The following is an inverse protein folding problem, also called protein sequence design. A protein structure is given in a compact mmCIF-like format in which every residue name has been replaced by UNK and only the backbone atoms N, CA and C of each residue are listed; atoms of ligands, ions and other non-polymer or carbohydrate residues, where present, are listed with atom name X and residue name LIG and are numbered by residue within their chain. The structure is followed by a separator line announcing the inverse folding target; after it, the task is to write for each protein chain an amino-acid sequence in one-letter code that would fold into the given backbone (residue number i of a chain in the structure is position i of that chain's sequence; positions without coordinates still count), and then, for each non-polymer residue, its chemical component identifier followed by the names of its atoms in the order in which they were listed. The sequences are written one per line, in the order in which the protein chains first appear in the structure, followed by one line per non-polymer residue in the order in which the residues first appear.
data_IF_362250757900
#
_entry.id   IF_362250757900
#
_cell.length_a   1.000
_cell.length_b   1.000
_cell.length_c   1.000
_cell.angle_alpha   90.00
_cell.angle_beta   90.00
_cell.angle_gamma   90.00
#
_symmetry.space_group_name_H-M   'P 1'
#
loop_
_entity.id
_entity.type
_entity.pdbx_description
1 polymer ?
#
# COMPACT_ATOMS: atom_id res chain seq x y z
N UNK A 1 8.04 20.43 5.93
CA UNK A 1 7.72 21.05 5.87
C UNK A 1 6.70 21.83 6.45
N UNK A 2 6.16 23.19 6.62
CA UNK A 2 4.90 23.90 7.94
C UNK A 2 3.88 22.94 7.45
N UNK A 3 3.74 22.68 8.96
CA UNK A 3 2.13 22.41 8.91
C UNK A 3 1.00 22.87 8.31
N UNK A 4 1.37 24.07 7.98
CA UNK A 4 0.36 25.54 7.74
C UNK A 4 0.27 24.83 6.16
N UNK A 5 1.03 24.34 5.34
CA UNK A 5 1.25 23.70 3.87
C UNK A 5 0.29 22.61 4.21
N UNK A 6 0.75 21.83 4.50
CA UNK A 6 0.42 20.77 4.81
C UNK A 6 -1.59 20.64 5.06
N UNK A 7 -1.55 21.46 5.64
CA UNK A 7 -3.47 21.74 5.61
C UNK A 7 -3.78 22.32 4.42
N UNK A 8 -3.17 23.10 3.57
CA UNK A 8 -3.62 24.11 2.69
C UNK A 8 -3.80 22.90 1.20
N UNK A 9 -2.84 21.96 1.26
CA UNK A 9 -2.74 20.94 -0.12
C UNK A 9 -3.82 19.96 0.75
N UNK A 10 -4.13 19.55 2.07
CA UNK A 10 -4.83 18.40 2.23
C UNK A 10 -6.42 19.24 2.43
N UNK A 11 -6.97 20.48 2.37
CA UNK A 11 -8.11 21.10 1.90
C UNK A 11 -7.91 21.01 0.23
N UNK A 12 -7.15 21.54 0.05
CA UNK A 12 -7.51 21.51 -1.73
C UNK A 12 -7.59 20.45 -2.43
N UNK A 13 -7.25 19.21 -1.72
CA UNK A 13 -7.36 18.11 -2.60
C UNK A 13 -8.43 17.44 -1.99
N UNK A 14 -9.17 17.47 -1.01
CA UNK A 14 -10.71 17.08 -0.45
C UNK A 14 -11.53 18.34 -1.49
N UNK A 15 -11.10 19.39 -1.93
CA UNK A 15 -12.54 19.53 -2.80
C UNK A 15 -12.77 18.58 -3.99
N UNK A 16 -12.11 17.75 -4.29
CA UNK A 16 -11.93 17.48 -5.82
C UNK A 16 -12.35 15.73 -5.16
N UNK A 17 -12.66 15.84 -3.93
CA UNK A 17 -13.36 14.52 -3.27
C UNK A 17 -14.87 14.65 -2.98
N UNK A 18 -15.10 13.62 -3.27
CA UNK A 18 -16.88 13.56 -3.37
C UNK A 18 -17.61 12.96 -2.53
N UNK A 19 -17.03 13.70 -1.27
CA UNK A 19 -17.41 13.00 0.20
C UNK A 19 -17.68 14.58 0.68
N UNK A 20 -18.62 13.67 1.81
CA UNK A 20 -18.86 15.09 3.02
C UNK A 20 -17.64 15.95 3.43
N UNK A 21 -18.06 17.38 3.95
CA UNK A 21 -17.17 18.04 4.56
C UNK A 21 -16.55 17.62 6.07
N UNK A 22 -17.09 16.73 6.69
CA UNK A 22 -16.49 16.19 7.68
C UNK A 22 -15.52 15.17 8.02
N UNK A 23 -15.19 15.03 6.62
CA UNK A 23 -13.95 13.87 6.00
C UNK A 23 -12.72 14.66 5.55
N UNK A 24 -13.26 15.88 5.33
CA UNK A 24 -12.17 17.16 4.64
C UNK A 24 -11.26 17.36 6.74
N UNK A 25 -11.81 17.09 7.76
CA UNK A 25 -11.43 17.22 9.00
C UNK A 25 -10.06 16.18 8.98
N UNK A 26 -10.93 15.38 9.36
CA UNK A 26 -9.96 14.02 9.05
C UNK A 26 -8.69 13.61 8.32
N UNK A 27 -9.11 14.32 6.83
CA UNK A 27 -7.97 14.48 6.40
C UNK A 27 -6.55 15.43 6.63
N UNK A 28 -7.22 16.82 6.63
CA UNK A 28 -6.31 18.01 7.70
C UNK A 28 -5.89 17.96 8.80
N UNK A 29 -6.19 16.97 9.50
CA UNK A 29 -5.89 16.80 11.09
C UNK A 29 -4.62 15.58 10.76
N UNK A 30 -5.10 14.73 9.85
CA UNK A 30 -4.36 13.69 9.56
C UNK A 30 -2.54 14.24 8.91
N UNK A 31 -3.07 15.05 7.60
CA UNK A 31 -1.63 15.66 7.57
C UNK A 31 -0.66 16.68 8.26
N UNK A 32 -1.10 16.56 9.42
CA UNK A 32 -0.68 17.44 10.68
C UNK A 32 -0.29 16.72 11.84
N UNK A 33 -0.73 15.17 11.69
CA UNK A 33 -0.60 14.12 12.93
C UNK A 33 0.68 14.02 13.40
N UNK A 34 1.80 13.75 12.29
CA UNK A 34 3.01 13.26 12.52
C UNK A 34 3.80 14.89 13.31
N UNK A 35 3.52 15.24 12.69
CA UNK A 35 4.45 16.58 13.65
C UNK A 35 3.72 17.28 14.78
N UNK A 36 2.72 16.65 14.99
CA UNK A 36 2.20 17.36 16.28
C UNK A 36 2.75 16.58 17.65
N UNK A 37 2.64 15.08 16.99
CA UNK A 37 2.91 13.95 17.92
C UNK A 37 4.81 13.26 17.69
N UNK A 38 5.32 14.84 17.22
CA UNK A 38 6.59 14.37 17.34
C UNK A 38 7.29 12.54 16.75
N UNK A 39 6.58 12.12 15.88
CA UNK A 39 7.42 10.71 15.23
C UNK A 39 8.80 11.50 14.86
N UNK A 40 9.31 10.65 15.45
CA UNK A 40 10.88 11.26 15.10
C UNK A 40 11.46 9.99 14.55
N UNK A 41 12.42 9.64 13.51
CA UNK A 41 12.74 10.96 12.67
C UNK A 41 11.02 11.27 11.59
N UNK A 42 10.81 12.20 11.62
CA UNK A 42 9.93 12.19 10.20
C UNK A 42 10.32 12.58 9.07
N UNK A 43 11.73 13.35 9.43
CA UNK A 43 11.95 14.37 7.89
C UNK A 43 12.80 13.04 7.46
N UNK A 44 12.92 12.82 5.97
CA UNK A 44 12.93 11.15 5.85
C UNK A 44 12.38 10.24 5.92
N UNK A 45 11.22 10.24 5.68
CA UNK A 45 10.63 8.72 5.88
C UNK A 45 11.27 7.57 5.33
N UNK A 46 11.26 6.46 5.46
CA UNK A 46 11.29 5.32 4.76
C UNK A 46 10.17 5.12 3.94
N UNK A 47 10.33 5.00 2.11
CA UNK A 47 9.08 4.93 1.43
C UNK A 47 8.11 4.05 1.87
N UNK A 48 8.38 3.01 2.77
CA UNK A 48 7.68 1.75 3.13
C UNK A 48 6.94 2.22 4.23
N UNK A 49 6.74 3.65 5.14
CA UNK A 49 6.11 4.01 5.80
C UNK A 49 5.02 4.98 4.93
N UNK A 50 4.95 5.63 3.96
CA UNK A 50 4.31 6.69 2.96
C UNK A 50 3.10 5.19 2.44
N UNK A 51 3.92 3.67 1.90
CA UNK A 51 3.25 2.62 1.20
C UNK A 51 1.81 2.38 2.56
N UNK A 52 3.01 1.78 4.04
CA UNK A 52 1.71 1.99 4.92
C UNK A 52 1.12 2.30 5.14
N UNK A 53 0.63 3.85 5.03
CA UNK A 53 -0.29 4.51 5.71
C UNK A 53 -1.23 4.77 4.39
N UNK A 54 -0.91 4.85 2.77
CA UNK A 54 -1.63 4.69 2.19
C UNK A 54 -2.35 3.08 1.63
N UNK A 55 -1.85 1.62 2.59
CA UNK A 55 -2.17 0.50 2.62
C UNK A 55 -3.56 0.54 3.41
N UNK A 56 -3.22 1.31 4.55
CA UNK A 56 -4.07 1.48 6.01
C UNK A 56 -5.60 2.02 5.90
N UNK A 57 -5.00 3.30 4.60
CA UNK A 57 -6.21 4.37 4.33
C UNK A 57 -7.23 3.81 3.65
N UNK A 58 -7.06 2.46 2.36
CA UNK A 58 -7.38 1.93 1.72
C UNK A 58 -7.85 0.67 2.46
N UNK A 59 -7.60 -0.15 2.71
CA UNK A 59 -8.34 -0.94 3.45
C UNK A 59 -9.68 -0.08 4.40
N UNK A 60 -9.49 0.95 5.49
CA UNK A 60 -10.26 1.38 6.34
C UNK A 60 -11.20 1.88 5.23
N UNK A 61 -11.13 2.14 3.86
CA UNK A 61 -11.89 2.64 2.89
C UNK A 61 -12.61 1.49 2.22
N UNK A 62 -12.19 0.43 2.38
CA UNK A 62 -12.79 -1.24 1.57
C UNK A 62 -13.64 -1.60 2.78
N UNK A 63 -13.24 -1.20 3.76
CA UNK A 63 -14.24 -1.36 5.59
C UNK A 63 -15.13 -0.43 5.68
N UNK A 64 -15.47 0.63 4.96
CA UNK A 64 -16.40 1.48 5.32
C UNK A 64 -15.88 2.40 6.14
N UNK A 65 -14.78 2.26 7.28
CA UNK A 65 -14.26 3.35 7.91
C UNK A 65 -13.88 4.66 7.39
N UNK A 66 -14.62 5.36 7.03
CA UNK A 66 -14.06 6.71 5.78
C UNK A 66 -13.55 7.61 6.96
N UNK A 67 -13.30 7.38 7.87
CA UNK A 67 -12.35 8.82 8.87
C UNK A 67 -11.37 8.07 9.14
N UNK A 68 -11.20 6.63 9.66
CA UNK A 68 -9.86 6.24 9.47
C UNK A 68 -9.05 6.12 8.16
N UNK A 69 -9.85 5.80 7.24
CA UNK A 69 -9.43 6.34 5.72
C UNK A 69 -8.82 7.53 5.77
N UNK A 70 -9.67 8.39 5.56
CA UNK A 70 -8.84 10.12 5.69
C UNK A 70 -8.09 10.37 6.35
N UNK A 71 -7.89 9.96 7.71
CA UNK A 71 -7.05 10.33 8.95
C UNK A 71 -5.47 9.47 8.53
N UNK A 72 -5.99 8.51 7.91
CA UNK A 72 -4.92 7.66 7.44
C UNK A 72 -3.93 8.52 6.05
N UNK A 73 -4.46 8.70 5.11
CA UNK A 73 -4.37 9.18 3.81
C UNK A 73 -3.83 10.71 4.19
N UNK A 74 -4.57 11.33 4.93
CA UNK A 74 -3.67 12.38 5.43
C UNK A 74 -2.29 12.17 5.78
N UNK A 75 -1.47 11.31 6.71
CA UNK A 75 -0.81 10.85 6.98
C UNK A 75 -0.10 10.26 5.75
N UNK A 76 -0.63 9.36 5.46
CA UNK A 76 0.49 9.67 3.90
C UNK A 76 0.80 10.35 3.20
N UNK A 77 -0.24 11.78 2.93
CA UNK A 77 -0.32 12.78 1.84
C UNK A 77 1.23 13.90 2.49
N UNK A 78 1.34 13.79 4.03
CA UNK A 78 2.10 14.21 4.97
C UNK A 78 3.81 13.85 4.76
N UNK A 79 3.63 12.74 4.73
CA UNK A 79 5.21 11.82 4.78
C UNK A 79 6.00 11.92 3.14
N UNK A 80 4.82 12.15 1.88
CA UNK A 80 5.21 12.47 1.02
C UNK A 80 5.92 13.79 0.51
N UNK A 81 5.34 14.75 1.33
CA UNK A 81 5.27 16.41 0.77
C UNK A 81 6.74 16.49 1.47
N UNK A 82 6.84 15.71 2.74
CA UNK A 82 8.07 15.62 3.49
C UNK A 82 9.44 14.84 3.12
N UNK A 83 8.76 13.83 2.04
CA UNK A 83 10.11 12.84 1.59
C UNK A 83 11.06 14.35 0.35
N UNK A 84 9.76 15.26 -0.38
CA UNK A 84 10.21 15.90 -0.72
C UNK A 84 11.32 17.24 -0.75
N UNK A 85 11.30 17.24 0.55
CA UNK A 85 12.23 18.43 0.96
C UNK A 85 13.54 17.51 1.49
N UNK A 86 15.00 18.31 1.05
CA UNK A 86 15.68 18.11 1.63
C UNK A 86 16.17 18.32 2.89
N UNK A 87 16.74 17.40 3.63
CA UNK A 87 17.22 17.88 4.97
C UNK A 87 18.61 18.45 5.47
N UNK A 88 18.69 19.58 5.28
CA UNK A 88 20.06 20.14 4.98
C UNK A 88 19.57 21.98 5.98
N UNK A 89 20.92 22.36 5.76
CA UNK A 89 21.01 23.54 6.66
C UNK A 89 20.00 24.92 5.51
N UNK A 90 19.88 24.66 4.77
CA UNK A 90 18.62 25.54 4.22
C UNK A 90 17.27 25.16 4.42
N UNK A 91 16.54 24.13 5.23
CA UNK A 91 15.38 23.80 5.20
C UNK A 91 14.70 24.80 5.74
N UNK A 92 15.09 25.54 6.95
CA UNK A 92 13.85 26.54 7.10
C UNK A 92 13.85 27.47 6.07
N UNK A 93 14.86 27.74 5.04
CA UNK A 93 14.36 28.93 3.99
C UNK A 93 13.61 28.75 3.12
N UNK A 94 14.00 27.22 2.87
CA UNK A 94 13.24 26.27 1.56
C UNK A 94 11.73 26.32 2.13
N UNK A 95 11.31 25.71 3.35
CA UNK A 95 9.89 25.92 4.05
C UNK A 95 9.15 27.58 4.21
N UNK A 96 10.01 27.90 4.66
CA UNK A 96 9.96 29.61 4.21
C UNK A 96 9.24 29.90 2.45
N UNK A 97 10.06 29.27 1.51
CA UNK A 97 9.74 30.11 0.41
C UNK A 97 8.63 29.06 -0.02
N UNK A 98 8.01 27.68 0.21
CA UNK A 98 7.04 26.91 0.16
C UNK A 98 5.48 28.11 0.66
N UNK A 99 5.77 27.93 1.57
CA UNK A 99 4.58 28.66 2.62
C UNK A 99 4.15 30.06 1.11
N UNK A 100 4.86 30.75 0.33
CA UNK A 100 4.87 31.98 -0.71
C UNK A 100 4.15 31.14 -1.97
N UNK A 101 4.79 30.23 -2.30
CA UNK A 101 4.27 29.28 -3.44
C UNK A 101 2.88 29.04 -3.68
N UNK A 102 2.00 29.53 -4.42
CA UNK A 102 0.59 29.32 -4.77
C UNK A 102 0.41 27.84 -5.06
N UNK A 103 -0.78 27.37 -4.31
CA UNK A 103 -1.10 25.68 -4.56
C UNK A 103 -2.12 26.03 -6.19
N UNK A 104 -2.22 25.29 -6.90
CA UNK A 104 -2.93 25.61 -8.14
C UNK A 104 -3.87 24.01 -8.31
N UNK A 105 -5.23 24.70 -8.61
CA UNK A 105 -6.34 23.56 -8.50
C UNK A 105 -5.70 22.49 -9.77
N UNK A 106 -5.09 23.03 -11.12
CA UNK A 106 -4.75 22.48 -12.04
C UNK A 106 -3.80 21.23 -11.63
N UNK A 107 -3.07 21.03 -10.98
CA UNK A 107 -1.92 20.12 -10.22
C UNK A 107 -2.91 19.25 -9.67
N UNK A 108 -3.60 19.47 -8.54
CA UNK A 108 -4.72 19.05 -8.38
C UNK A 108 -5.06 17.99 -9.55
N UNK A 109 -6.13 18.72 -10.20
CA UNK A 109 -6.58 18.25 -11.06
C UNK A 109 -6.26 17.00 -11.64
N UNK A 110 -4.67 17.53 -12.42
CA UNK A 110 -3.45 16.44 -13.10
C UNK A 110 -3.67 15.02 -12.14
N UNK A 111 -3.56 15.29 -10.86
CA UNK A 111 -2.84 13.84 -9.82
C UNK A 111 -4.26 13.25 -9.89
N UNK A 112 -5.50 13.81 -9.79
CA UNK A 112 -6.55 12.72 -9.80
C UNK A 112 -6.81 12.59 -11.54
N UNK A 113 -6.85 12.71 -12.24
CA UNK A 113 -7.14 12.54 -13.87
C UNK A 113 -5.72 11.61 -14.52
N UNK A 114 -4.78 11.64 -13.97
CA UNK A 114 -3.23 10.65 -14.15
C UNK A 114 -4.24 9.04 -13.52
N UNK A 115 -4.84 8.61 -12.76
CA UNK A 115 -5.66 7.48 -11.94
C UNK A 115 -4.14 6.17 -11.75
N UNK A 116 -4.84 5.85 -11.08
CA UNK A 116 -3.67 4.46 -10.58
C UNK A 116 -4.58 3.03 -10.53
N UNK A 117 -3.83 2.45 -11.29
CA UNK A 117 -4.98 1.36 -11.09
C UNK A 117 -4.40 -0.34 -10.78
N UNK A 118 -3.30 0.19 -9.97
CA UNK A 118 -2.35 -1.32 -9.47
C UNK A 118 -1.61 -0.71 -8.13
N UNK A 119 -1.52 -1.56 -7.38
CA UNK A 119 -0.99 -1.52 -5.97
C UNK A 119 0.47 -1.35 -6.39
N UNK A 120 1.31 -2.11 -7.67
CA UNK A 120 2.06 -2.41 -8.33
C UNK A 120 2.87 -1.17 -8.81
N UNK A 121 1.66 -0.10 -9.72
CA UNK A 121 2.34 1.13 -10.23
C UNK A 121 2.22 2.48 -8.77
N UNK A 122 1.25 2.13 -8.25
CA UNK A 122 1.68 3.56 -7.21
C UNK A 122 3.06 2.42 -6.16
N UNK A 123 3.48 1.62 -6.03
CA UNK A 123 4.51 1.37 -5.10
C UNK A 123 5.68 1.59 -6.20
N UNK A 124 5.65 1.64 -7.42
CA UNK A 124 6.44 2.03 -8.22
C UNK A 124 6.93 3.71 -8.30
N UNK A 125 5.39 4.49 -8.69
CA UNK A 125 5.31 6.33 -8.62
C UNK A 125 6.06 6.57 -6.80
N UNK A 126 5.90 6.21 -5.51
CA UNK A 126 6.63 6.39 -4.63
C UNK A 126 7.83 6.19 -4.41
N UNK A 127 8.39 5.02 -4.96
CA UNK A 127 9.74 4.65 -5.15
C UNK A 127 10.81 5.14 -6.08
N UNK A 128 10.05 5.78 -7.10
CA UNK A 128 10.49 6.29 -8.35
C UNK A 128 10.66 7.80 -8.38
N UNK A 129 9.49 8.54 -7.89
CA UNK A 129 9.48 10.13 -8.20
C UNK A 129 9.37 10.86 -6.76
N UNK A 130 9.35 10.14 -5.86
CA UNK A 130 9.74 10.61 -4.37
C UNK A 130 11.19 10.88 -4.06
N UNK A 131 11.72 11.88 -4.04
CA UNK A 131 12.96 11.76 -3.34
C UNK A 131 12.99 13.56 -2.89
N UNK A 132 14.22 13.94 -2.43
CA UNK A 132 14.37 15.58 -2.10
C UNK A 132 15.01 16.62 -3.08
N UNK A 133 14.03 17.39 -3.35
CA UNK A 133 14.17 18.89 -4.44
C UNK A 133 14.23 19.85 -3.86
N UNK A 134 15.25 20.77 -4.52
CA UNK A 134 15.66 22.18 -4.40
C UNK A 134 14.44 23.17 -4.53
N UNK A 135 13.95 23.15 -5.82
CA UNK A 135 13.31 23.81 -6.27
C UNK A 135 11.54 24.43 -5.33
N UNK A 136 11.14 24.90 -4.93
CA UNK A 136 10.12 25.19 -3.95
C UNK A 136 8.80 24.96 -5.03
N UNK A 137 8.97 26.02 -5.84
CA UNK A 137 7.77 25.50 -6.94
C UNK A 137 7.95 23.82 -7.46
N UNK A 138 9.07 23.09 -7.57
CA UNK A 138 8.80 21.87 -8.21
C UNK A 138 8.69 21.12 -7.13
N UNK A 139 8.40 21.57 -5.55
CA UNK A 139 8.06 20.46 -4.79
C UNK A 139 6.63 20.79 -4.29
N UNK A 140 6.11 22.10 -4.61
CA UNK A 140 4.89 22.68 -4.48
C UNK A 140 4.59 21.60 -5.17
N UNK A 141 4.84 21.19 -6.41
CA UNK A 141 4.10 20.48 -7.78
C UNK A 141 3.82 19.22 -7.65
N UNK A 142 5.24 18.54 -7.07
CA UNK A 142 4.72 17.41 -7.11
C UNK A 142 4.02 16.70 -5.81
N UNK A 143 4.09 17.79 -4.81
CA UNK A 143 3.36 17.89 -3.29
C UNK A 143 1.81 17.76 -3.60
N UNK A 144 1.47 18.43 -4.87
CA UNK A 144 -0.21 18.62 -4.74
C UNK A 144 -0.57 17.07 -5.78
N UNK A 145 0.68 17.34 -7.01
CA UNK A 145 0.37 16.09 -8.02
C UNK A 145 0.10 14.94 -7.84
N UNK A 146 1.17 14.24 -6.91
CA UNK A 146 1.47 13.16 -6.08
C UNK A 146 0.44 12.87 -5.14
N UNK A 147 0.07 13.89 -3.80
CA UNK A 147 -1.06 13.42 -3.00
C UNK A 147 -2.43 12.81 -3.15
N UNK A 148 -2.28 14.24 -4.64
CA UNK A 148 -3.96 13.75 -5.21
C UNK A 148 -3.91 12.63 -5.88
N UNK A 149 -3.16 12.09 -6.75
CA UNK A 149 -2.95 11.28 -7.14
C UNK A 149 -2.99 9.87 -6.30
N UNK A 150 -2.72 9.84 -5.22
CA UNK A 150 -2.48 8.80 -4.40
C UNK A 150 -3.94 9.15 -3.41
N UNK A 151 -4.52 9.79 -3.23
CA UNK A 151 -5.59 10.36 -2.79
C UNK A 151 -6.65 9.40 -3.64
N UNK A 152 -6.63 10.02 -4.86
CA UNK A 152 -7.74 9.27 -6.29
C UNK A 152 -7.49 7.91 -6.31
N UNK A 153 -6.32 6.96 -5.64
CA UNK A 153 -6.58 5.56 -5.83
C UNK A 153 -6.51 4.95 -4.89
N UNK A 154 -6.47 5.93 -3.40
CA UNK A 154 -7.36 5.48 -2.33
C UNK A 154 -8.65 5.62 -2.23
N UNK A 155 -9.02 6.43 -2.59
CA UNK A 155 -10.97 6.38 -2.23
C UNK A 155 -11.82 5.65 -4.12
N UNK A 156 -10.47 5.50 -4.97
CA UNK A 156 -11.34 4.95 -6.28
C UNK A 156 -12.48 3.31 -5.64
N UNK A 157 -13.50 2.97 -6.15
CA UNK A 157 -14.10 1.97 -6.09
C UNK A 157 -14.03 1.01 -7.39
N UNK A 158 -12.92 1.79 -8.40
CA UNK A 158 -12.35 0.38 -9.27
C UNK A 158 -12.85 -1.21 -9.04
N UNK A 159 -13.12 -1.61 -9.71
CA UNK A 159 -13.10 -2.98 -9.94
C UNK A 159 -11.71 -3.48 -10.47
N UNK A 160 -10.98 -5.02 -9.86
CA UNK A 160 -10.23 -5.44 -10.45
C UNK A 160 -10.35 -5.89 -11.81
N UNK A 161 -9.30 -5.73 -12.68
CA UNK A 161 -9.30 -6.44 -14.20
C UNK A 161 -9.53 -8.04 -14.23
N UNK A 162 -10.18 -7.96 -15.18
CA UNK A 162 -10.80 -9.50 -15.47
C UNK A 162 -9.33 -10.02 -15.49
N UNK A 163 -8.77 -10.01 -16.10
CA UNK A 163 -7.06 -10.73 -16.39
C UNK A 163 -6.49 -10.89 -14.84
N UNK A 164 -6.67 -9.80 -13.96
CA UNK A 164 -5.76 -10.14 -12.65
C UNK A 164 -6.58 -11.46 -11.58
N UNK A 165 -8.00 -10.83 -11.95
CA UNK A 165 -8.59 -12.21 -11.23
C UNK A 165 -8.42 -13.49 -12.03
N UNK A 166 -8.04 -13.74 -12.74
CA UNK A 166 -7.91 -14.81 -13.73
C UNK A 166 -6.51 -15.84 -13.16
N UNK A 167 -5.69 -14.40 -13.00
CA UNK A 167 -4.10 -15.13 -13.37
C UNK A 167 -4.40 -15.06 -11.43
N UNK A 168 -5.05 -14.67 -10.58
CA UNK A 168 -4.98 -14.56 -9.24
C UNK A 168 -5.21 -16.12 -8.63
N UNK A 169 -6.86 -15.81 -8.96
CA UNK A 169 -7.25 -17.92 -9.41
C UNK A 169 -6.26 -18.97 -9.71
N UNK A 170 -5.74 -18.91 -10.65
CA UNK A 170 -4.50 -19.67 -11.43
C UNK A 170 -3.67 -19.90 -10.24
N UNK A 171 -3.22 -18.73 -10.02
CA UNK A 171 -1.71 -18.40 -8.70
C UNK A 171 -2.33 -18.97 -7.50
N UNK A 172 -3.47 -19.36 -6.90
CA UNK A 172 -3.94 -19.51 -5.92
C UNK A 172 -4.24 -21.34 -5.81
N UNK A 173 -4.54 -21.81 -7.08
CA UNK A 173 -4.98 -23.02 -7.68
C UNK A 173 -3.49 -23.55 -7.26
N UNK A 174 -2.45 -23.32 -8.09
CA UNK A 174 -1.04 -23.48 -7.83
C UNK A 174 -0.31 -23.88 -6.73
N UNK A 175 -0.66 -22.75 -5.77
CA UNK A 175 -0.06 -22.69 -4.63
C UNK A 175 -1.15 -23.92 -3.81
N UNK A 176 -2.13 -23.78 -3.64
CA UNK A 176 -3.39 -24.59 -2.80
C UNK A 176 -2.53 -26.05 -3.57
N UNK A 177 -2.48 -26.61 -4.78
CA UNK A 177 -2.08 -27.97 -5.31
C UNK A 177 -0.84 -28.26 -5.45
N UNK A 178 -0.19 -27.88 -5.62
CA UNK A 178 1.31 -27.79 -6.11
C UNK A 178 2.26 -27.00 -4.84
N UNK A 179 2.20 -26.26 -4.39
CA UNK A 179 3.29 -25.28 -3.40
C UNK A 179 3.20 -25.80 -2.34
N UNK A 180 1.65 -25.72 -1.66
CA UNK A 180 1.41 -26.96 -0.05
C UNK A 180 1.81 -27.64 0.53
N UNK A 181 1.80 -28.82 -0.46
CA UNK A 181 1.23 -30.31 -0.39
C UNK A 181 3.03 -30.48 -0.58
N UNK A 182 3.76 -29.57 -1.46
CA UNK A 182 5.18 -29.89 -1.85
C UNK A 182 5.90 -29.13 -0.58
N UNK A 183 5.85 -28.03 0.21
CA UNK A 183 6.38 -27.60 1.49
C UNK A 183 6.45 -28.36 2.59
N UNK A 184 4.57 -29.14 2.41
CA UNK A 184 4.76 -30.61 3.40
C UNK A 184 5.38 -31.77 3.64
N UNK A 185 5.81 -31.86 2.08
CA UNK A 185 6.32 -32.86 1.76
C UNK A 185 7.77 -33.32 2.30
N UNK A 186 8.77 -31.88 1.89
CA UNK A 186 9.61 -31.92 2.06
C UNK A 186 10.08 -31.67 3.87
N UNK A 187 9.38 -31.12 4.03
CA UNK A 187 9.28 -30.48 5.81
C UNK A 187 8.99 -32.70 6.44
N UNK A 188 8.02 -33.22 6.20
CA UNK A 188 7.96 -34.56 6.29
C UNK A 188 9.44 -35.07 6.10
N UNK A 189 9.81 -35.34 5.43
CA UNK A 189 11.08 -35.80 4.93
C UNK A 189 12.56 -35.66 5.56
N UNK A 190 12.35 -34.09 5.82
CA UNK A 190 13.37 -33.68 6.69
C UNK A 190 13.04 -33.90 8.41
N UNK A 191 12.04 -34.28 9.13
CA UNK A 191 11.17 -34.86 9.96
C UNK A 191 11.94 -36.06 10.17
N UNK A 192 11.53 -37.10 9.14
CA UNK A 192 11.99 -38.15 9.44
C UNK A 192 13.59 -38.51 9.09
N UNK A 193 14.20 -37.75 8.71
CA UNK A 193 15.53 -38.00 8.55
C UNK A 193 16.22 -37.51 10.15
N UNK A 194 15.46 -36.00 10.69
CA UNK A 194 16.10 -35.94 11.84
C UNK A 194 15.51 -36.64 12.69
N UNK A 195 14.62 -37.61 12.89
CA UNK A 195 14.06 -39.00 13.71
C UNK A 195 14.95 -40.23 13.44
N UNK A 196 15.62 -40.08 12.03
CA UNK A 196 16.30 -41.62 12.06
C UNK A 196 18.27 -41.01 12.20
N UNK A 197 18.25 -40.11 12.48
CA UNK A 197 19.67 -39.65 12.82
C UNK A 197 19.63 -38.96 13.96
N UNK A 198 18.67 -39.66 15.12
CA UNK A 198 18.18 -38.94 16.68
C UNK A 198 19.63 -39.08 17.56
N UNK A 199 20.46 -39.93 17.14
CA UNK A 199 21.91 -40.18 17.80
C UNK A 199 22.99 -39.41 17.17
N UNK A 200 22.87 -38.77 16.19
CA UNK A 200 23.95 -37.74 15.87
C UNK A 200 23.95 -36.92 16.34
N UNK A 201 24.91 -35.80 16.15
CA UNK A 201 24.96 -34.12 16.42
C UNK A 201 23.90 -33.39 15.46
N UNK A 202 23.82 -33.67 14.51
CA UNK A 202 23.64 -32.68 13.42
C UNK A 202 21.91 -33.29 13.15
N UNK A 203 20.90 -34.37 14.01
CA UNK A 203 19.70 -34.08 13.75
C UNK A 203 18.90 -32.92 14.42
N UNK A 204 19.05 -31.99 15.38
CA UNK A 204 18.12 -31.04 15.70
C UNK A 204 18.28 -29.75 14.72
N UNK A 205 19.21 -30.07 13.59
CA UNK A 205 19.53 -29.18 12.42
C UNK A 205 18.03 -29.33 11.38
N UNK A 206 18.21 -30.50 11.01
CA UNK A 206 16.91 -31.28 10.10
C UNK A 206 15.53 -31.58 10.78
N UNK A 207 15.64 -30.73 12.10
CA UNK A 207 14.11 -30.41 12.50
C UNK A 207 14.05 -29.06 12.61
N UNK A 208 14.86 -28.24 12.48
CA UNK A 208 14.75 -26.59 12.86
C UNK A 208 14.71 -26.72 11.19
N UNK A 209 15.60 -27.17 10.08
CA UNK A 209 14.74 -27.07 8.31
C UNK A 209 13.74 -27.68 8.10
N UNK A 210 13.09 -28.43 8.61
CA UNK A 210 12.13 -29.31 8.70
C UNK A 210 10.43 -28.36 8.96
N UNK A 211 10.85 -27.27 10.33
CA UNK A 211 9.85 -26.06 10.62
C UNK A 211 10.26 -25.05 9.23
N UNK A 212 11.61 -24.49 9.08
CA UNK A 212 11.71 -23.74 7.76
C UNK A 212 10.95 -23.68 6.97
N UNK A 213 11.25 -25.22 6.02
CA UNK A 213 10.74 -25.01 4.88
C UNK A 213 9.18 -25.12 4.65
N UNK A 214 8.51 -25.81 5.74
CA UNK A 214 7.07 -25.67 5.78
C UNK A 214 6.31 -24.37 6.32
N UNK A 215 7.28 -23.36 6.91
CA UNK A 215 7.39 -22.20 6.80
C UNK A 215 7.30 -21.32 5.40
N UNK A 216 8.91 -21.50 4.84
CA UNK A 216 9.29 -20.45 4.33
C UNK A 216 8.68 -21.06 2.63
N UNK A 217 8.69 -21.92 2.56
CA UNK A 217 8.32 -22.38 0.93
C UNK A 217 6.94 -22.06 0.42
N UNK A 218 5.91 -21.83 1.28
CA UNK A 218 4.96 -21.22 1.06
C UNK A 218 5.01 -19.37 0.75
N UNK A 219 5.93 -19.21 2.05
CA UNK A 219 5.86 -17.67 2.17
C UNK A 219 6.63 -17.24 0.56
N UNK A 220 7.70 -17.97 0.12
CA UNK A 220 8.30 -17.86 -0.94
C UNK A 220 7.68 -18.08 -2.43
N UNK A 221 6.38 -18.00 -2.37
CA UNK A 221 5.20 -18.05 -3.74
C UNK A 221 5.44 -16.42 -4.03
N UNK A 222 6.16 -16.46 -4.89
CA UNK A 222 6.09 -14.66 -5.31
C UNK A 222 4.90 -14.41 -6.27
N UNK A 223 4.60 -15.55 -7.18
CA UNK A 223 3.37 -15.15 -8.37
C UNK A 223 2.24 -15.11 -6.96
N UNK A 224 1.98 -15.89 -6.74
CA UNK A 224 0.57 -15.84 -5.15
C UNK A 224 0.77 -14.85 -4.81
N UNK A 225 1.84 -14.52 -3.75
CA UNK A 225 1.87 -13.49 -2.69
C UNK A 225 1.32 -11.71 -3.49
N UNK A 226 1.95 -11.51 -4.20
CA UNK A 226 2.32 -10.09 -5.59
C UNK A 226 0.84 -10.36 -5.90
N UNK A 227 0.50 -11.37 -6.61
CA UNK A 227 -1.49 -11.32 -6.92
C UNK A 227 -2.05 -10.82 -6.07
N UNK A 228 -2.04 -11.37 -5.15
CA UNK A 228 -2.82 -11.59 -3.00
C UNK A 228 -2.80 -10.33 -3.02
N UNK A 229 -1.85 -9.49 -2.96
CA UNK A 229 -1.71 -8.59 -2.68
C UNK A 229 -2.49 -7.28 -3.50
N UNK A 230 -2.22 -7.22 -4.96
CA UNK A 230 -2.86 -6.49 -5.59
C UNK A 230 -4.54 -6.85 -6.03
N UNK A 231 -5.01 -8.17 -5.58
CA UNK A 231 -6.41 -8.16 -5.38
C UNK A 231 -7.03 -7.64 -3.88
N UNK A 232 -6.24 -7.51 -2.87
CA UNK A 232 -6.06 -7.05 -1.58
C UNK A 232 -6.35 -5.67 -1.85
N UNK A 233 -5.29 -4.99 -2.65
CA UNK A 233 -5.73 -3.39 -3.07
C UNK A 233 -7.13 -3.25 -3.75
N UNK A 234 -7.70 -3.83 -4.39
CA UNK A 234 -9.23 -4.07 -4.73
C UNK A 234 -9.94 -4.32 -3.72
N UNK A 235 -9.86 -4.69 -2.35
CA UNK A 235 -10.81 -4.90 -1.63
C UNK A 235 -11.71 -6.83 -1.87
N UNK A 236 -10.96 -7.32 -2.39
CA UNK A 236 -11.84 -8.63 -3.16
C UNK A 236 -11.32 -9.95 -2.90
N UNK A 237 -9.47 -9.79 -1.99
CA UNK A 237 -9.12 -10.78 -1.27
C UNK A 237 -10.15 -12.14 -0.71
N UNK A 238 -11.01 -10.84 0.37
CA UNK A 238 -12.19 -11.71 1.29
C UNK A 238 -13.25 -12.17 0.55
N UNK A 239 -13.88 -11.72 -0.44
CA UNK A 239 -14.83 -11.95 -1.42
C UNK A 239 -14.00 -13.30 -1.98
N UNK A 240 -13.03 -13.13 -3.14
CA UNK A 240 -12.90 -14.25 -3.56
C UNK A 240 -12.60 -15.62 -2.89
N UNK A 241 -12.18 -15.66 -1.39
CA UNK A 241 -12.13 -16.63 -0.51
C UNK A 241 -13.31 -17.17 -0.32
N UNK A 242 -14.63 -16.20 -0.34
CA UNK A 242 -15.76 -16.91 0.14
C UNK A 242 -16.57 -17.59 -1.60
N UNK A 243 -16.20 -17.14 -2.19
CA UNK A 243 -16.58 -17.52 -3.48
C UNK A 243 -15.90 -19.13 -3.95
N UNK A 244 -14.84 -19.32 -3.14
CA UNK A 244 -14.15 -20.62 -3.36
C UNK A 244 -14.85 -21.49 -2.34
N UNK A 245 -15.65 -22.21 -1.97
CA UNK A 245 -15.85 -23.27 -1.61
C UNK A 245 -16.04 -24.80 -2.42
N UNK A 246 -15.35 -25.14 -2.37
CA UNK A 246 -15.31 -26.71 -3.20
C UNK A 246 -16.60 -26.77 -4.10
N UNK A 247 -16.03 -26.59 -5.74
CA UNK A 247 -16.59 -27.20 -6.78
C UNK A 247 -16.49 -27.97 -7.61
N UNK A 248 -16.93 -29.01 -8.15
CA UNK A 248 -16.56 -30.11 -8.90
C UNK A 248 -16.64 -29.17 -10.60
N UNK A 249 -15.92 -29.38 -11.29
CA UNK A 249 -15.98 -28.81 -12.75
C UNK A 249 -16.89 -28.73 -13.09
N UNK A 250 -17.28 -27.74 -13.88
CA UNK A 250 -17.96 -27.21 -15.05
C UNK A 250 -19.48 -26.14 -14.58
N UNK A 251 -19.12 -24.90 -15.71
CA UNK A 251 -20.44 -24.50 -16.01
C UNK A 251 -20.81 -23.06 -14.99
N UNK A 252 -20.65 -21.76 -15.86
CA UNK A 252 -21.28 -20.68 -15.55
C UNK A 252 -20.96 -19.88 -14.26
N UNK A 253 -20.06 -18.84 -14.49
CA UNK A 253 -20.64 -17.71 -13.03
C UNK A 253 -21.54 -16.48 -13.63
N UNK A 254 -22.38 -15.87 -12.94
CA UNK A 254 -23.12 -14.88 -13.36
C UNK A 254 -22.41 -13.45 -13.49
N UNK A 255 -22.46 -12.32 -14.57
CA UNK A 255 -21.97 -11.39 -14.37
C UNK A 255 -22.94 -10.62 -13.30
N UNK A 256 -22.35 -9.89 -11.94
CA UNK A 256 -22.62 -8.85 -11.09
C UNK A 256 -22.26 -7.56 -11.88
N UNK A 257 -23.05 -7.33 -12.74
CA UNK A 257 -23.17 -5.65 -12.21
C UNK A 257 -24.28 -4.89 -11.69
N UNK A 258 -23.56 -4.04 -11.29
CA UNK A 258 -23.83 -2.85 -10.65
C UNK A 258 -22.66 -0.80 -10.69
#
# INVERSE_FOLDING_TARGET
MKWSTHRQIARFIARFIPYPSFLTKELVEGSTDPDINKDRPHHQPDPNCILKYIWDAREAFHENDLKKAFRNLGRACHYIQDMLIENNREHNSLEESLRNERIRDDLIEEGFQQGIHSYRQLKNIIFKRIGPLKSPKQIMKDSCEISALVAKAVISKENPPGKLIDDFLSAKRRYHHKTLPFSLLISLILLFISLATHNFPISPLFLVASILCGFLIPQLDPDYNYLKQEMNWYGCSKIVTLITPSLPTSSSLPYLES
#
